data_IF_994194419812
#
_entry.id   IF_994194419812
#
_cell.length_a   1.000
_cell.length_b   1.000
_cell.length_c   1.000
_cell.angle_alpha   90.00
_cell.angle_beta   90.00
_cell.angle_gamma   90.00
#
_symmetry.space_group_name_H-M   'P 1'
#
loop_
_entity.id
_entity.type
_entity.pdbx_description
1 polymer ?
#
# COMPACT_ATOMS: atom_id res chain seq x y z
N UNK A 1 -26.11 -6.09 2.83
CA UNK A 1 -26.57 -3.96 3.24
C UNK A 1 -25.68 -3.45 4.20
N UNK A 2 -24.62 -4.18 5.43
CA UNK A 2 -24.06 -3.27 6.13
C UNK A 2 -22.47 -2.62 4.80
N UNK A 3 -22.24 -3.57 4.36
CA UNK A 3 -21.12 -3.15 4.06
C UNK A 3 -21.18 -2.19 2.53
N UNK A 4 -22.38 -2.30 2.04
CA UNK A 4 -22.59 -0.82 1.12
C UNK A 4 -23.10 0.66 1.78
N UNK A 5 -23.75 0.22 2.66
CA UNK A 5 -23.81 1.44 3.90
C UNK A 5 -22.50 1.83 4.30
N UNK A 6 -21.21 1.15 4.61
CA UNK A 6 -20.57 1.05 5.29
C UNK A 6 -19.19 2.00 4.28
N UNK A 7 -19.62 1.53 2.44
CA UNK A 7 -19.16 2.07 1.32
C UNK A 7 -19.65 3.84 1.35
N UNK A 8 -20.87 3.82 1.41
CA UNK A 8 -21.62 4.86 1.29
C UNK A 8 -20.81 5.78 2.22
N UNK A 9 -20.65 5.64 3.64
CA UNK A 9 -19.99 6.26 4.76
C UNK A 9 -18.20 6.76 4.17
N UNK A 10 -17.36 5.71 3.49
CA UNK A 10 -16.21 5.97 3.12
C UNK A 10 -15.99 7.09 1.84
N UNK A 11 -17.19 6.98 0.89
CA UNK A 11 -17.56 7.89 0.32
C UNK A 11 -17.75 9.30 0.54
N UNK A 12 -18.46 9.84 1.75
CA UNK A 12 -18.93 10.92 2.32
C UNK A 12 -17.39 11.58 2.67
N UNK A 13 -16.91 10.62 3.31
CA UNK A 13 -15.24 10.95 3.97
C UNK A 13 -14.25 11.45 2.72
N UNK A 14 -14.42 11.38 1.46
CA UNK A 14 -13.75 11.85 0.31
C UNK A 14 -13.95 13.52 0.22
N UNK A 15 -15.88 14.00 0.46
CA UNK A 15 -15.72 15.64 0.62
C UNK A 15 -15.18 16.31 1.01
N UNK A 16 -14.35 15.82 2.97
CA UNK A 16 -13.79 16.49 3.66
C UNK A 16 -12.47 17.21 3.38
N UNK A 17 -11.88 18.25 3.78
CA UNK A 17 -10.61 18.71 3.15
C UNK A 17 -9.73 17.90 4.52
N UNK A 18 -8.69 17.86 3.70
CA UNK A 18 -7.27 16.84 4.05
C UNK A 18 -7.32 17.19 5.55
N UNK A 19 -7.30 18.23 5.98
CA UNK A 19 -6.61 18.16 7.37
C UNK A 19 -8.00 17.61 8.41
N UNK A 20 -9.00 17.84 7.89
CA UNK A 20 -9.97 17.02 8.66
C UNK A 20 -10.35 15.75 9.01
N UNK A 21 -9.96 14.97 7.45
CA UNK A 21 -9.91 13.64 7.79
C UNK A 21 -8.09 13.06 7.81
N UNK A 22 -7.18 13.84 7.86
CA UNK A 22 -6.11 13.43 8.87
C UNK A 22 -6.55 13.44 10.23
N UNK A 23 -7.12 14.37 10.49
CA UNK A 23 -7.51 14.69 12.12
C UNK A 23 -8.38 13.01 12.75
N UNK A 24 -9.42 13.17 11.84
CA UNK A 24 -10.44 11.96 12.05
C UNK A 24 -9.55 10.28 12.51
N UNK A 25 -8.76 10.48 10.81
CA UNK A 25 -8.00 9.07 10.44
C UNK A 25 -7.04 8.68 11.86
N UNK A 26 -6.29 10.60 12.10
CA UNK A 26 -5.32 10.14 13.41
C UNK A 26 -5.84 9.62 14.46
N UNK A 27 -7.32 10.17 14.65
CA UNK A 27 -8.48 9.47 16.03
C UNK A 27 -8.60 8.00 16.13
N UNK A 28 -8.82 7.70 14.87
CA UNK A 28 -9.08 6.31 14.81
C UNK A 28 -7.65 5.47 14.97
N UNK A 29 -6.55 6.12 14.82
CA UNK A 29 -5.36 5.35 14.74
C UNK A 29 -4.97 5.20 16.21
N UNK A 30 -5.37 6.41 17.13
CA UNK A 30 -5.12 6.36 18.33
C UNK A 30 -6.40 5.51 18.96
N UNK A 31 -7.42 5.24 18.72
CA UNK A 31 -8.41 4.13 19.02
C UNK A 31 -7.90 2.38 18.84
N UNK A 32 -7.00 2.26 17.49
CA UNK A 32 -6.42 1.41 17.60
C UNK A 32 -5.79 0.46 17.98
N UNK A 33 -4.36 1.55 18.94
CA UNK A 33 -3.73 1.41 19.09
C UNK A 33 -4.42 0.99 20.74
N UNK A 34 -5.04 1.79 21.30
CA UNK A 34 -5.25 1.51 22.38
C UNK A 34 -6.66 0.11 22.61
N UNK A 35 -7.31 -0.36 21.95
CA UNK A 35 -7.91 -1.25 21.40
C UNK A 35 -7.50 -2.62 20.74
N UNK A 36 -6.54 -2.15 19.75
CA UNK A 36 -5.81 -3.20 19.47
C UNK A 36 -4.50 -3.89 19.82
N UNK A 37 -5.09 -4.74 20.76
CA UNK A 37 -4.04 -5.27 21.61
C UNK A 37 -3.28 -6.07 20.51
N UNK A 38 -3.46 -6.84 19.88
CA UNK A 38 -2.47 -7.75 19.13
C UNK A 38 -2.25 -7.52 17.85
N UNK A 39 -2.34 -5.76 17.00
CA UNK A 39 -1.85 -5.19 16.31
C UNK A 39 -0.72 -4.15 17.10
N UNK A 40 -1.09 -3.84 18.07
CA UNK A 40 -0.40 -3.15 18.73
C UNK A 40 1.26 -3.86 19.21
N UNK A 41 1.06 -5.22 19.61
CA UNK A 41 2.13 -5.95 20.10
C UNK A 41 3.43 -6.50 18.48
N UNK A 42 1.99 -6.58 17.82
CA UNK A 42 3.09 -7.17 16.50
C UNK A 42 3.81 -5.34 15.85
N UNK A 43 3.44 -4.65 16.19
CA UNK A 43 4.39 -3.30 15.65
C UNK A 43 5.16 -3.27 16.56
N UNK A 44 5.12 -3.59 18.08
CA UNK A 44 6.01 -3.16 18.95
C UNK A 44 6.99 -4.29 19.29
N UNK A 45 6.81 -5.50 18.71
CA UNK A 45 7.52 -6.73 18.26
C UNK A 45 8.58 -6.64 17.00
N UNK A 46 8.20 -5.70 16.21
CA UNK A 46 9.11 -5.60 14.83
C UNK A 46 9.66 -4.09 15.30
N UNK A 47 9.15 -3.20 16.12
CA UNK A 47 10.16 -2.24 16.19
C UNK A 47 11.43 -2.75 16.92
N UNK A 48 11.01 -3.65 18.16
CA UNK A 48 11.88 -3.98 18.82
C UNK A 48 13.09 -5.17 18.40
N UNK A 49 12.82 -5.19 17.46
CA UNK A 49 13.16 -6.39 16.41
C UNK A 49 14.45 -5.81 15.90
N UNK A 50 14.16 -4.60 14.95
CA UNK A 50 14.29 -3.56 14.06
C UNK A 50 15.66 -2.43 14.50
N UNK A 51 15.11 -2.15 15.81
CA UNK A 51 15.77 -1.15 16.17
C UNK A 51 15.81 -1.66 17.91
N UNK A 52 16.42 -2.60 18.09
CA UNK A 52 16.55 -3.19 19.78
C UNK A 52 17.79 -2.01 21.00
N UNK A 53 18.73 -0.91 19.74
CA UNK A 53 19.34 0.28 20.23
C UNK A 53 18.46 1.55 21.07
N UNK A 54 16.86 1.63 20.27
CA UNK A 54 15.88 2.26 20.99
C UNK A 54 15.32 1.97 22.32
N UNK A 55 15.09 3.39 23.16
CA UNK A 55 14.33 3.17 24.62
C UNK A 55 13.20 2.16 23.67
N UNK A 56 12.50 1.80 25.31
CA UNK A 56 11.39 1.41 25.34
C UNK A 56 10.16 2.27 25.10
N UNK A 57 10.29 3.31 25.49
CA UNK A 57 9.37 4.48 25.24
C UNK A 57 9.47 5.29 24.13
N UNK A 58 10.60 5.34 23.42
CA UNK A 58 10.84 6.38 21.71
C UNK A 58 10.42 5.06 20.74
N UNK A 59 10.41 3.58 20.88
CA UNK A 59 9.37 2.35 20.05
C UNK A 59 8.27 2.96 20.54
N UNK A 60 7.25 3.14 21.66
CA UNK A 60 6.13 2.85 21.95
C UNK A 60 5.77 4.32 20.91
N UNK A 61 6.46 5.68 21.67
CA UNK A 61 5.69 6.78 20.90
C UNK A 61 5.81 6.58 19.20
N UNK A 62 7.41 6.29 18.36
CA UNK A 62 7.03 5.75 17.28
C UNK A 62 5.67 4.87 16.45
N UNK A 63 5.16 3.85 17.61
CA UNK A 63 4.46 2.92 17.70
C UNK A 63 3.35 3.45 17.43
N UNK A 64 2.58 4.71 18.53
CA UNK A 64 1.41 5.29 18.21
C UNK A 64 1.34 6.17 17.23
N UNK A 65 2.23 6.99 17.09
CA UNK A 65 2.73 7.53 15.92
C UNK A 65 2.57 6.71 14.09
N UNK A 66 2.93 5.77 14.42
CA UNK A 66 2.45 4.72 13.02
C UNK A 66 1.07 4.07 13.11
N UNK A 67 0.33 4.20 14.24
CA UNK A 67 -0.93 3.45 14.47
C UNK A 67 -1.69 4.82 13.68
N UNK A 68 -1.71 5.82 14.36
CA UNK A 68 -2.46 7.26 13.97
C UNK A 68 -2.18 7.19 12.27
N UNK A 69 -0.88 7.31 11.57
CA UNK A 69 -0.83 7.39 10.48
C UNK A 69 -1.01 5.95 9.40
N UNK A 70 -1.80 4.89 10.34
CA UNK A 70 -2.32 3.86 9.51
C UNK A 70 -3.87 3.85 9.81
N UNK A 71 -4.59 4.75 10.63
CA UNK A 71 -5.51 5.00 10.54
C UNK A 71 -5.69 6.38 9.78
N UNK A 72 -5.21 6.91 9.43
CA UNK A 72 -5.14 8.08 8.42
C UNK A 72 -5.09 7.57 7.12
N UNK A 73 -4.70 6.85 6.79
CA UNK A 73 -4.22 5.71 5.42
C UNK A 73 -5.59 5.49 4.69
N UNK A 74 -6.24 4.41 6.09
CA UNK A 74 -7.25 3.65 5.83
C UNK A 74 -8.46 4.42 5.44
N UNK A 75 -8.65 5.99 5.98
CA UNK A 75 -9.34 7.26 5.50
C UNK A 75 -9.41 7.85 3.96
N UNK A 76 -7.83 8.29 4.09
CA UNK A 76 -7.04 9.14 2.79
C UNK A 76 -7.35 7.79 1.50
N UNK A 77 -8.00 6.35 1.79
CA UNK A 77 -8.30 5.48 1.05
C UNK A 77 -9.79 6.30 0.11
N UNK A 78 -10.58 6.89 0.64
CA UNK A 78 -11.61 7.79 0.24
C UNK A 78 -11.40 8.53 -0.93
N UNK A 79 -10.30 9.18 -0.51
CA UNK A 79 -9.46 9.81 -1.72
C UNK A 79 -9.16 9.28 -2.98
N UNK A 80 -8.43 8.33 -2.75
CA UNK A 80 -7.73 7.36 -3.84
C UNK A 80 -8.79 7.21 -4.58
N UNK A 81 -9.91 6.82 -4.30
CA UNK A 81 -11.19 6.00 -4.84
C UNK A 81 -12.10 6.90 -5.25
N UNK A 82 -12.66 8.37 -5.08
CA UNK A 82 -13.39 9.00 -5.44
C UNK A 82 -13.08 10.78 -5.70
N UNK A 83 -11.73 11.15 -5.39
CA UNK A 83 -11.35 12.17 -5.34
C UNK A 83 -10.91 12.66 -6.80
N UNK A 84 -10.96 14.09 -7.33
CA UNK A 84 -10.41 14.04 -8.97
C UNK A 84 -9.41 14.26 -8.93
N UNK A 85 -8.81 13.88 -10.48
CA UNK A 85 -7.14 14.10 -10.48
C UNK A 85 -6.98 14.83 -9.79
N UNK A 86 -7.30 16.70 -10.42
CA UNK A 86 -7.05 17.74 -9.86
C UNK A 86 -6.41 17.68 -8.57
N UNK A 87 -7.28 17.20 -7.91
CA UNK A 87 -7.39 17.10 -6.35
C UNK A 87 -6.41 16.30 -6.04
N UNK A 88 -5.66 14.99 -6.34
CA UNK A 88 -5.14 14.09 -6.01
C UNK A 88 -3.66 14.60 -6.66
N UNK A 89 -3.62 15.50 -7.09
CA UNK A 89 -2.44 15.95 -8.11
C UNK A 89 -1.98 17.37 -6.79
N UNK A 90 -2.58 18.06 -6.19
CA UNK A 90 -3.00 19.10 -5.01
C UNK A 90 -2.66 18.33 -3.66
N UNK A 91 -3.13 17.10 -3.78
CA UNK A 91 -2.28 16.79 -1.93
C UNK A 91 -1.32 16.21 -2.43
N UNK A 92 -0.85 15.41 -3.50
CA UNK A 92 0.09 14.21 -3.11
C UNK A 92 1.10 15.19 -4.91
N UNK A 93 2.66 15.12 -4.20
CA UNK A 93 3.78 15.13 -5.09
C UNK A 93 4.65 14.11 -5.19
N UNK A 94 5.09 14.16 -6.38
CA UNK A 94 5.93 12.47 -6.55
C UNK A 94 7.13 13.40 -6.81
N UNK A 95 7.96 13.24 -5.71
CA UNK A 95 9.86 13.29 -6.38
C UNK A 95 10.75 12.69 -7.23
N UNK A 96 11.47 12.52 -8.57
CA UNK A 96 11.97 11.76 -9.10
C UNK A 96 10.66 11.04 -10.60
N UNK A 97 9.77 11.88 -10.80
CA UNK A 97 9.36 11.30 -11.87
C UNK A 97 9.74 11.28 -13.02
N UNK A 98 10.45 12.51 -13.10
CA UNK A 98 11.43 12.31 -14.70
C UNK A 98 11.88 11.24 -15.01
N UNK A 99 12.73 10.57 -14.11
CA UNK A 99 13.42 9.08 -13.70
C UNK A 99 13.04 8.02 -14.31
N UNK A 100 11.73 7.91 -14.09
CA UNK A 100 10.48 7.07 -14.08
C UNK A 100 9.98 7.08 -15.46
N UNK A 101 10.21 8.59 -16.03
CA UNK A 101 9.78 8.58 -17.68
C UNK A 101 10.73 8.15 -18.52
N UNK A 102 12.00 8.50 -18.17
CA UNK A 102 13.14 8.44 -18.71
C UNK A 102 13.50 7.16 -18.95
N UNK A 103 13.09 5.76 -18.71
CA UNK A 103 13.07 4.56 -18.49
C UNK A 103 11.33 3.89 -19.45
N UNK A 104 10.86 4.78 -19.94
CA UNK A 104 9.19 4.24 -20.39
C UNK A 104 9.70 3.48 -21.59
N UNK A 105 9.08 2.25 -21.80
CA UNK A 105 9.23 1.03 -22.95
C UNK A 105 10.07 0.10 -22.35
N UNK A 106 11.14 0.74 -21.89
CA UNK A 106 11.73 -0.43 -21.11
C UNK A 106 11.38 -1.34 -19.89
N UNK A 107 11.43 -2.74 -19.55
CA UNK A 107 11.19 -3.76 -18.32
C UNK A 107 11.88 -2.68 -17.44
N UNK A 108 10.52 -2.20 -16.37
CA UNK A 108 11.36 -2.09 -15.40
C UNK A 108 10.21 -2.57 -14.30
N UNK A 109 10.66 -2.55 -13.13
CA UNK A 109 9.80 -3.64 -11.73
C UNK A 109 10.48 -2.17 -10.70
N UNK A 110 9.22 -1.45 -10.32
CA UNK A 110 9.37 -0.59 -9.10
C UNK A 110 8.98 -1.86 -7.83
N UNK A 111 10.52 -1.32 -6.90
CA UNK A 111 9.76 -1.75 -5.44
C UNK A 111 9.42 -1.04 -4.61
N UNK A 112 8.51 -1.45 -4.25
CA UNK A 112 7.35 -0.04 -3.12
C UNK A 112 7.18 -0.84 -2.08
N UNK A 113 7.78 -1.12 -0.68
CA UNK A 113 7.79 -1.42 0.54
C UNK A 113 6.56 -1.15 0.89
N UNK A 114 5.80 -1.86 1.79
CA UNK A 114 4.50 -1.90 2.23
C UNK A 114 4.31 -0.61 3.27
N UNK A 115 4.91 0.66 2.78
CA UNK A 115 4.89 1.87 3.96
C UNK A 115 3.37 2.38 4.25
N UNK A 116 2.71 3.23 4.96
CA UNK A 116 1.55 3.24 5.60
C UNK A 116 1.29 4.19 4.19
N UNK A 117 1.73 5.29 2.98
CA UNK A 117 0.86 5.62 2.43
C UNK A 117 1.07 5.36 0.83
N UNK A 118 1.15 3.43 0.90
CA UNK A 118 1.07 3.14 -0.53
C UNK A 118 0.02 3.73 -1.08
N UNK A 119 -1.38 3.32 -0.54
CA UNK A 119 -2.39 3.66 -1.68
C UNK A 119 -2.44 5.13 -2.28
N UNK A 120 -2.06 5.96 -1.75
CA UNK A 120 -1.94 7.65 -2.39
C UNK A 120 -0.71 7.88 -3.21
N UNK A 121 0.19 6.98 -3.03
CA UNK A 121 1.41 6.40 -4.09
C UNK A 121 1.02 5.94 -5.13
N UNK A 122 0.43 4.64 -5.11
CA UNK A 122 -0.09 4.35 -5.89
C UNK A 122 -1.04 4.85 -6.79
N UNK A 123 -2.51 5.68 -6.35
CA UNK A 123 -3.59 6.08 -7.22
C UNK A 123 -2.87 7.38 -7.74
N UNK A 124 -1.32 7.95 -6.97
CA UNK A 124 -0.97 9.11 -7.76
C UNK A 124 0.32 9.04 -8.78
N UNK A 125 0.60 7.77 -8.18
CA UNK A 125 1.22 7.26 -9.81
C UNK A 125 0.61 6.54 -11.10
N UNK A 126 -0.61 6.13 -10.84
CA UNK A 126 -1.11 5.99 -11.93
C UNK A 126 -2.22 6.93 -12.41
N UNK A 127 -1.78 7.83 -12.10
CA UNK A 127 -2.00 9.79 -12.62
C UNK A 127 -0.62 9.92 -13.89
N UNK A 128 -0.22 9.01 -13.80
CA UNK A 128 1.15 9.67 -14.56
C UNK A 128 1.87 8.01 -15.57
N UNK A 129 1.93 7.53 -14.88
CA UNK A 129 1.79 6.06 -15.85
C UNK A 129 1.09 5.11 -15.82
N UNK A 130 1.17 4.12 -17.12
CA UNK A 130 0.29 3.07 -17.57
C UNK A 130 0.68 1.81 -16.52
N UNK A 131 0.38 0.98 -15.29
CA UNK A 131 1.83 0.32 -15.15
C UNK A 131 0.80 -1.44 -14.51
N UNK A 132 1.60 -2.29 -14.87
CA UNK A 132 0.99 -3.58 -13.98
C UNK A 132 1.65 -3.57 -12.46
N UNK A 133 0.52 -3.93 -11.82
CA UNK A 133 0.14 -4.47 -10.16
C UNK A 133 -0.36 -5.63 -9.77
N UNK A 134 0.30 -6.42 -9.21
CA UNK A 134 -0.75 -7.80 -8.12
C UNK A 134 -1.78 -7.33 -7.32
N UNK A 135 -2.11 -8.20 -7.43
CA UNK A 135 -3.39 -8.18 -6.46
C UNK A 135 -3.76 -9.43 -6.30
N UNK A 136 -4.70 -9.05 -4.85
CA UNK A 136 -5.41 -10.74 -3.90
C UNK A 136 -6.91 -10.66 -3.93
N UNK A 137 -7.96 -11.04 -4.31
CA UNK A 137 -9.23 -11.22 -4.55
C UNK A 137 -9.67 -10.71 -2.95
N UNK A 138 -10.40 -10.33 -3.03
CA UNK A 138 -11.28 -10.03 -1.41
C UNK A 138 -12.40 -10.91 -1.41
N UNK A 139 -12.44 -11.55 -0.26
CA UNK A 139 -13.88 -12.42 0.25
C UNK A 139 -15.00 -11.34 -0.17
N UNK A 140 -14.66 -10.16 0.26
CA UNK A 140 -16.45 -9.34 0.14
C UNK A 140 -16.52 -8.91 -1.49
N UNK A 141 -17.24 -9.51 -2.36
CA UNK A 141 -17.80 -8.73 -3.76
C UNK A 141 -17.54 -7.00 -3.53
N UNK A 142 -18.47 -6.68 -3.02
CA UNK A 142 -18.30 -5.79 -2.68
C UNK A 142 -17.30 -4.76 -2.75
N UNK A 143 -16.54 -5.11 -1.80
CA UNK A 143 -15.04 -4.63 -1.59
C UNK A 143 -14.12 -5.02 -2.46
N UNK A 144 -14.13 -6.06 -2.84
CA UNK A 144 -13.24 -6.45 -4.25
C UNK A 144 -13.63 -5.59 -5.57
N UNK A 145 -15.12 -5.44 -6.01
CA UNK A 145 -15.10 -4.56 -7.05
C UNK A 145 -15.03 -2.93 -6.97
N UNK A 146 -15.16 -2.14 -5.47
CA UNK A 146 -14.13 -1.17 -5.19
C UNK A 146 -12.63 -1.03 -5.07
N UNK A 147 -12.07 -2.21 -4.48
CA UNK A 147 -11.00 -1.91 -5.32
C UNK A 147 -10.02 -2.17 -6.13
N UNK A 148 -11.03 -2.95 -7.37
CA UNK A 148 -10.53 -3.18 -8.67
C UNK A 148 -10.45 -1.98 -9.01
N UNK A 149 -12.01 -1.34 -8.96
CA UNK A 149 -12.13 0.07 -9.24
C UNK A 149 -11.23 1.07 -9.34
N UNK A 150 -10.93 1.16 -7.59
CA UNK A 150 -10.15 2.19 -7.31
C UNK A 150 -8.80 1.96 -7.92
N UNK A 151 -7.76 0.64 -8.15
CA UNK A 151 -6.93 0.42 -9.08
C UNK A 151 -6.91 0.90 -10.55
N UNK A 152 -7.93 0.65 -10.75
CA UNK A 152 -8.06 0.83 -12.66
C UNK A 152 -8.74 2.31 -13.26
N UNK A 153 -9.34 2.96 -11.97
CA UNK A 153 -9.51 4.35 -12.34
C UNK A 153 -8.93 5.15 -13.21
N UNK A 154 -7.55 5.06 -13.48
CA UNK A 154 -6.93 6.29 -14.01
C UNK A 154 -5.91 5.59 -14.70
N UNK A 155 -5.64 6.20 -16.02
CA UNK A 155 -4.71 5.26 -16.82
C UNK A 155 -4.85 3.75 -17.59
N UNK A 156 -4.58 2.97 -18.31
CA UNK A 156 -4.33 1.92 -18.45
C UNK A 156 -3.70 0.86 -17.70
N UNK A 157 -3.93 0.52 -16.09
CA UNK A 157 -3.82 0.02 -15.36
C UNK A 157 -3.75 -1.73 -15.77
N UNK A 158 -3.02 -2.39 -15.59
CA UNK A 158 -3.20 -3.94 -15.65
C UNK A 158 -2.86 -4.75 -14.60
N UNK A 159 -4.16 -4.82 -13.52
CA UNK A 159 -4.26 -6.30 -12.27
C UNK A 159 -4.49 -7.08 -12.59
N UNK A 160 -3.12 -7.86 -12.20
CA UNK A 160 -2.69 -9.36 -12.50
C UNK A 160 -3.31 -9.93 -10.78
N UNK A 161 -4.36 -10.80 -10.75
CA UNK A 161 -4.31 -11.51 -10.06
C UNK A 161 -3.33 -12.88 -9.41
N UNK A 162 -3.07 -12.72 -8.45
CA UNK A 162 -1.93 -13.38 -7.61
C UNK A 162 -2.32 -14.91 -8.15
N UNK A 163 -3.13 -15.23 -8.87
CA UNK A 163 -3.94 -16.71 -8.81
C UNK A 163 -3.33 -17.14 -10.00
N UNK A 164 -3.40 -15.94 -11.04
CA UNK A 164 -3.18 -15.96 -12.37
C UNK A 164 -1.18 -16.62 -12.65
N UNK A 165 -0.48 -16.60 -11.43
CA UNK A 165 0.74 -17.21 -11.13
C UNK A 165 2.13 -15.77 -11.83
N UNK A 166 3.18 -16.12 -12.69
CA UNK A 166 4.29 -15.50 -12.82
C UNK A 166 3.61 -15.13 -14.03
N UNK A 167 3.25 -16.12 -15.28
CA UNK A 167 3.51 -15.58 -17.03
C UNK A 167 2.58 -14.39 -17.09
N UNK A 168 1.61 -13.67 -16.97
CA UNK A 168 1.03 -12.32 -16.87
C UNK A 168 1.90 -11.67 -16.54
N UNK A 169 2.88 -10.99 -15.42
CA UNK A 169 3.49 -10.51 -15.19
C UNK A 169 4.96 -10.08 -15.86
N UNK A 170 5.65 -11.54 -16.62
CA UNK A 170 6.56 -11.61 -17.37
C UNK A 170 6.21 -10.82 -18.42
N UNK A 171 4.75 -11.08 -18.82
CA UNK A 171 4.30 -10.97 -20.58
C UNK A 171 4.21 -8.93 -20.57
N UNK A 172 3.79 -8.59 -18.83
CA UNK A 172 3.48 -7.14 -19.04
C UNK A 172 4.77 -6.72 -18.74
N UNK A 173 6.03 -6.95 -18.19
CA UNK A 173 7.64 -6.65 -18.65
C UNK A 173 7.99 -6.52 -19.58
N UNK A 174 7.91 -7.48 -20.13
CA UNK A 174 7.73 -7.72 -21.90
C UNK A 174 7.67 -6.40 -22.57
N UNK A 175 6.38 -6.22 -22.66
CA UNK A 175 5.75 -5.53 -23.13
C UNK A 175 5.98 -3.90 -22.71
N UNK A 176 7.25 -3.92 -21.63
CA UNK A 176 7.40 -2.13 -21.78
C UNK A 176 6.50 -1.62 -20.52
N UNK A 177 5.67 -2.62 -19.71
CA UNK A 177 4.87 -1.95 -18.74
C UNK A 177 5.84 -2.06 -17.25
N UNK A 178 6.12 -0.81 -16.51
CA UNK A 178 6.29 -0.81 -15.29
C UNK A 178 5.39 -1.57 -14.06
N UNK A 179 6.18 -2.49 -13.31
CA UNK A 179 5.55 -3.66 -12.69
C UNK A 179 5.86 -2.96 -11.44
N UNK A 180 4.58 -2.35 -10.39
CA UNK A 180 4.54 -2.16 -9.11
C UNK A 180 4.61 -3.27 -7.99
N UNK A 181 5.58 -3.63 -7.94
CA UNK A 181 6.17 -4.65 -6.82
C UNK A 181 6.26 -4.85 -5.42
N UNK A 182 5.96 -5.22 -4.81
CA UNK A 182 5.96 -5.08 -2.97
C UNK A 182 6.39 -6.33 -2.19
N UNK A 183 7.32 -6.23 -2.39
CA UNK A 183 8.60 -7.74 -1.63
C UNK A 183 8.56 -8.14 -0.08
N UNK A 184 7.94 -7.40 0.82
CA UNK A 184 8.28 -7.37 2.34
C UNK A 184 7.02 -7.71 2.97
N UNK A 185 6.83 -8.88 2.10
CA UNK A 185 5.65 -9.76 2.67
C UNK A 185 5.80 -10.97 3.04
N UNK A 186 5.72 -11.63 3.83
CA UNK A 186 5.90 -13.48 4.45
C UNK A 186 4.67 -13.74 3.82
N UNK A 187 4.63 -15.00 2.92
CA UNK A 187 4.08 -15.61 2.46
C UNK A 187 3.77 -17.20 3.00
N UNK A 188 4.50 -17.53 4.36
CA UNK A 188 5.15 -18.81 4.75
C UNK A 188 6.53 -19.43 4.31
N UNK A 189 6.76 -20.42 4.50
CA UNK A 189 8.26 -20.89 4.43
C UNK A 189 7.94 -21.57 2.75
N UNK A 190 6.89 -22.17 2.22
CA UNK A 190 7.20 -22.62 1.14
C UNK A 190 7.43 -21.14 0.20
N UNK A 191 8.44 -21.37 -1.07
CA UNK A 191 8.90 -20.79 -2.10
C UNK A 191 9.81 -19.62 -1.57
N UNK A 192 9.79 -19.52 0.05
CA UNK A 192 10.77 -18.27 0.41
C UNK A 192 12.18 -19.16 1.04
N UNK A 193 13.46 -18.00 0.49
CA UNK A 193 14.23 -17.71 1.47
C UNK A 193 14.56 -16.73 2.68
N UNK A 194 15.00 -17.74 3.83
CA UNK A 194 15.37 -16.59 4.72
C UNK A 194 17.20 -15.60 4.85
N UNK A 195 17.05 -14.25 4.87
CA UNK A 195 18.21 -13.65 4.42
C UNK A 195 18.01 -12.47 5.76
N UNK A 196 18.70 -11.82 6.34
CA UNK A 196 18.69 -10.90 7.28
C UNK A 196 18.15 -9.74 6.80
N UNK A 197 17.35 -9.07 7.76
CA UNK A 197 16.19 -7.93 7.43
C UNK A 197 16.34 -7.33 9.17
N UNK A 198 17.11 -6.11 9.24
CA UNK A 198 17.56 -5.98 10.48
C UNK A 198 18.16 -6.42 11.50
N UNK A 199 19.37 -7.18 10.51
CA UNK A 199 19.68 -8.32 11.34
C UNK A 199 19.27 -9.56 11.62
N UNK A 200 18.00 -9.62 11.38
CA UNK A 200 16.93 -11.21 11.95
C UNK A 200 16.70 -12.10 10.61
N UNK A 201 17.02 -12.97 10.79
CA UNK A 201 16.72 -14.08 9.78
C UNK A 201 15.06 -14.15 9.39
N UNK A 202 14.71 -13.14 8.08
CA UNK A 202 13.65 -13.54 7.80
C UNK A 202 12.89 -14.45 6.54
N UNK A 203 11.78 -14.87 6.56
CA UNK A 203 11.52 -15.40 5.37
C UNK A 203 11.06 -13.97 4.42
N UNK A 204 11.40 -14.45 3.11
CA UNK A 204 11.61 -13.30 1.96
C UNK A 204 11.41 -14.14 0.54
N UNK A 205 10.36 -13.51 -0.35
CA UNK A 205 10.40 -14.06 -1.26
C UNK A 205 11.16 -13.83 -2.79
N UNK A 206 11.73 -14.93 -3.26
CA UNK A 206 12.75 -14.24 -4.48
C UNK A 206 12.02 -14.04 -5.38
N UNK A 207 11.16 -12.81 -5.55
CA UNK A 207 10.44 -12.67 -6.51
C UNK A 207 11.21 -11.83 -7.70
N UNK A 208 11.72 -11.01 -6.81
CA UNK A 208 12.13 -9.87 -7.59
C UNK A 208 13.64 -10.50 -8.28
N UNK A 209 14.41 -11.30 -7.82
CA UNK A 209 15.90 -12.13 -8.61
C UNK A 209 14.97 -13.38 -9.46
N UNK A 210 14.17 -13.36 -9.38
CA UNK A 210 13.71 -14.65 -10.58
C UNK A 210 13.06 -13.95 -11.52
N UNK A 211 12.26 -12.47 -11.70
CA UNK A 211 11.99 -11.21 -12.56
C UNK A 211 12.85 -11.30 -13.86
#
# INVERSE_FOLDING_TARGET
>A
MLTRIGVGLLWLLHLLPLPLLAALGSGLGRLFFLLGRERRNVVLTNLRLCFPQMAAEDRERLARRHMQALGRSLLERSLCWWASEQRLRRLARIEGLERLRALEGKPLILLVPHFVGLDVFATRLGLEINGASIYSNQKNPVINELLYRGRTRFGDQFVISRQEGMRPIIKALRAGRPLYYLPDMDYGPRDAIFVPFFGVATATIPGVSRL
#
